data_IF_640809070035
#
_entry.id   IF_640809070035
#
_cell.length_a   1.000
_cell.length_b   1.000
_cell.length_c   1.000
_cell.angle_alpha   90.00
_cell.angle_beta   90.00
_cell.angle_gamma   90.00
#
_symmetry.space_group_name_H-M   'P 1'
#
loop_
_entity.id
_entity.type
_entity.pdbx_description
1 polymer ?
#
# COMPACT_ATOMS: atom_id res chain seq x y z
N UNK A 1 11.10 10.35 -17.94
CA UNK A 1 9.99 11.23 -18.01
C UNK A 1 9.77 11.23 -19.07
N UNK A 2 8.54 11.24 -19.90
CA UNK A 2 8.36 11.57 -21.37
C UNK A 2 6.58 11.33 -20.68
N UNK A 3 5.80 12.43 -21.42
CA UNK A 3 4.49 12.87 -21.98
C UNK A 3 3.91 12.38 -23.23
N UNK A 4 3.11 12.23 -22.95
CA UNK A 4 2.19 12.56 -24.75
C UNK A 4 0.70 11.81 -24.49
N UNK A 5 -0.30 12.18 -25.13
CA UNK A 5 -1.69 12.90 -24.51
C UNK A 5 -2.80 11.54 -24.65
N UNK A 6 -3.67 12.38 -24.11
CA UNK A 6 -5.23 11.23 -23.95
C UNK A 6 -6.04 11.84 -25.50
N UNK A 7 -6.67 11.15 -26.47
CA UNK A 7 -6.67 11.84 -27.54
C UNK A 7 -8.82 11.25 -26.57
N UNK A 8 -9.47 11.77 -26.87
CA UNK A 8 -11.04 11.86 -26.82
C UNK A 8 -11.48 11.32 -27.53
N UNK A 9 -12.29 10.42 -27.65
CA UNK A 9 -13.63 9.76 -28.54
C UNK A 9 -14.56 9.45 -28.00
N UNK A 10 -16.01 10.25 -28.79
CA UNK A 10 -17.44 9.71 -28.56
C UNK A 10 -18.00 8.52 -28.62
N UNK A 11 -18.69 8.61 -27.80
CA UNK A 11 -20.34 8.11 -28.18
C UNK A 11 -20.24 7.27 -29.29
N UNK A 12 -21.08 6.34 -29.19
CA UNK A 12 -22.74 6.04 -29.84
C UNK A 12 -23.34 4.37 -29.25
N UNK A 13 -24.01 4.72 -28.98
CA UNK A 13 -25.09 3.66 -28.60
C UNK A 13 -25.16 2.67 -29.98
N UNK A 14 -25.44 1.35 -29.63
CA UNK A 14 -26.74 0.11 -30.03
C UNK A 14 -27.00 -0.91 -29.42
N UNK A 15 -28.59 -0.91 -29.22
CA UNK A 15 -29.68 -1.84 -29.37
C UNK A 15 -29.56 -3.26 -29.07
N UNK A 16 -30.13 -3.45 -27.43
CA UNK A 16 -30.73 -4.67 -27.08
C UNK A 16 -31.21 -5.76 -29.16
N UNK A 17 -31.09 -6.93 -28.33
CA UNK A 17 -31.59 -8.01 -29.50
C UNK A 17 -31.76 -8.94 -28.59
N UNK A 18 -33.03 -9.64 -27.79
CA UNK A 18 -34.10 -10.99 -27.30
C UNK A 18 -33.76 -11.30 -28.37
N UNK A 19 -33.12 -13.16 -28.30
CA UNK A 19 -33.35 -13.63 -29.07
C UNK A 19 -33.45 -15.39 -28.11
N UNK A 20 -34.62 -15.89 -27.98
CA UNK A 20 -35.68 -16.95 -27.37
C UNK A 20 -34.92 -18.16 -28.28
N UNK A 21 -34.32 -19.45 -27.98
CA UNK A 21 -34.39 -20.69 -27.95
C UNK A 21 -34.79 -21.90 -27.59
N UNK A 22 -35.60 -22.16 -27.39
CA UNK A 22 -35.64 -23.35 -26.53
C UNK A 22 -35.75 -24.74 -27.36
N UNK A 23 -34.84 -25.90 -26.59
CA UNK A 23 -35.14 -27.13 -27.37
C UNK A 23 -34.27 -28.28 -26.49
N UNK A 24 -34.89 -29.04 -25.74
CA UNK A 24 -35.65 -29.92 -25.51
C UNK A 24 -33.83 -31.85 -25.57
N UNK A 25 -34.22 -32.19 -24.56
CA UNK A 25 -34.35 -33.67 -24.36
C UNK A 25 -32.89 -34.78 -24.83
N UNK A 26 -32.66 -35.27 -23.77
CA UNK A 26 -32.22 -36.65 -24.70
C UNK A 26 -31.03 -37.27 -23.59
N UNK A 27 -31.49 -38.01 -22.75
CA UNK A 27 -30.80 -39.17 -21.84
C UNK A 27 -30.91 -40.33 -22.71
N UNK A 28 -29.75 -41.13 -22.52
CA UNK A 28 -28.35 -42.65 -22.65
C UNK A 28 -28.05 -42.83 -21.82
N UNK A 29 -27.83 -43.70 -20.94
CA UNK A 29 -26.97 -44.31 -20.01
C UNK A 29 -25.55 -45.50 -21.09
N UNK A 30 -24.57 -45.91 -19.23
CA UNK A 30 -24.02 -46.43 -20.36
C UNK A 30 -22.67 -46.54 -19.26
N UNK A 31 -22.26 -47.97 -18.71
CA UNK A 31 -21.90 -48.62 -17.29
C UNK A 31 -20.21 -48.60 -17.43
N UNK A 32 -19.66 -48.59 -16.38
CA UNK A 32 -18.66 -49.02 -15.33
C UNK A 32 -17.26 -49.81 -16.12
N UNK A 33 -16.40 -49.57 -15.66
CA UNK A 33 -14.51 -50.09 -15.21
C UNK A 33 -13.58 -49.04 -14.64
N UNK A 34 -12.79 -49.10 -13.54
CA UNK A 34 -12.71 -50.07 -12.20
C UNK A 34 -11.41 -50.17 -12.09
N UNK A 35 -10.75 -49.59 -10.98
CA UNK A 35 -9.37 -49.63 -9.99
C UNK A 35 -8.36 -48.44 -10.18
N UNK A 36 -8.00 -47.64 -9.95
CA UNK A 36 -7.54 -47.54 -8.47
C UNK A 36 -7.40 -46.60 -7.20
N UNK A 37 -7.68 -46.99 -5.93
CA UNK A 37 -7.83 -46.30 -4.71
C UNK A 37 -6.97 -45.47 -4.41
N UNK A 38 -6.72 -44.26 -4.28
CA UNK A 38 -5.27 -43.63 -3.06
C UNK A 38 -6.36 -42.80 -1.99
N UNK A 39 -6.37 -42.82 -0.37
CA UNK A 39 -7.19 -42.45 0.31
C UNK A 39 -7.10 -41.62 0.48
N UNK A 40 -8.09 -40.35 0.59
CA UNK A 40 -8.42 -39.53 1.41
C UNK A 40 -9.99 -39.43 2.04
N UNK A 41 -10.39 -39.55 3.20
CA UNK A 41 -11.60 -39.95 3.79
C UNK A 41 -12.51 -39.00 3.13
N UNK A 42 -13.18 -39.19 2.10
CA UNK A 42 -14.90 -38.40 1.84
C UNK A 42 -15.51 -39.73 2.77
N UNK A 43 -15.69 -38.61 3.94
CA UNK A 43 -17.26 -38.83 5.11
C UNK A 43 -18.62 -38.47 3.89
N UNK A 44 -18.30 -39.02 3.12
CA UNK A 44 -20.15 -39.14 2.67
C UNK A 44 -21.29 -39.05 3.29
N UNK A 45 -21.24 -37.86 3.69
CA UNK A 45 -23.25 -37.25 3.87
C UNK A 45 -23.74 -37.27 2.46
N UNK A 46 -24.76 -37.97 2.28
CA UNK A 46 -25.29 -37.67 1.33
C UNK A 46 -26.38 -36.23 1.63
N UNK A 47 -25.81 -35.60 1.17
CA UNK A 47 -26.14 -33.57 1.08
C UNK A 47 -27.06 -33.92 0.23
N UNK A 48 -28.13 -34.31 0.90
CA UNK A 48 -29.81 -33.39 0.19
C UNK A 48 -29.56 -32.40 -0.21
N UNK A 49 -29.86 -31.77 -1.60
CA UNK A 49 -29.61 -30.45 -2.45
C UNK A 49 -30.64 -29.41 -1.33
N UNK A 50 -31.23 -29.36 0.11
CA UNK A 50 -31.50 -28.52 1.18
C UNK A 50 -30.53 -28.23 1.71
N UNK A 51 -29.43 -29.41 2.15
CA UNK A 51 -28.24 -28.93 3.08
C UNK A 51 -27.34 -28.61 2.25
N UNK A 52 -27.15 -28.27 1.15
CA UNK A 52 -26.24 -27.87 0.54
C UNK A 52 -26.27 -26.25 0.58
N UNK A 53 -27.96 -25.70 0.63
CA UNK A 53 -28.22 -24.26 0.53
C UNK A 53 -28.00 -23.61 1.95
N UNK A 54 -28.15 -24.59 3.24
CA UNK A 54 -28.02 -23.85 4.21
C UNK A 54 -27.00 -24.57 4.77
N UNK A 55 -26.31 -25.34 4.86
CA UNK A 55 -25.09 -25.58 5.14
C UNK A 55 -23.31 -24.42 4.84
N UNK A 56 -23.67 -24.12 3.46
CA UNK A 56 -23.00 -23.32 2.87
C UNK A 56 -22.77 -22.03 3.29
N UNK A 57 -23.96 -21.05 3.83
CA UNK A 57 -23.85 -19.82 4.31
C UNK A 57 -23.38 -19.64 5.39
N UNK A 58 -23.66 -20.79 5.96
CA UNK A 58 -22.67 -20.48 7.68
C UNK A 58 -21.67 -20.94 7.82
N UNK A 59 -20.86 -21.98 6.74
CA UNK A 59 -19.58 -22.31 6.62
C UNK A 59 -18.63 -21.04 5.59
N UNK A 60 -19.29 -20.71 4.71
CA UNK A 60 -19.15 -19.02 4.21
C UNK A 60 -18.91 -18.47 5.11
N UNK A 61 -19.97 -18.18 5.96
CA UNK A 61 -19.95 -16.75 7.07
C UNK A 61 -18.26 -17.39 8.05
N UNK A 62 -18.23 -18.22 8.54
CA UNK A 62 -17.26 -19.09 9.27
C UNK A 62 -16.22 -19.01 8.84
N UNK A 63 -15.60 -19.21 7.54
CA UNK A 63 -14.61 -18.98 6.73
C UNK A 63 -14.22 -17.57 6.57
N UNK A 64 -15.25 -16.55 6.22
CA UNK A 64 -14.74 -15.19 6.09
C UNK A 64 -14.84 -14.81 7.57
N UNK A 65 -15.08 -15.07 8.60
CA UNK A 65 -15.29 -14.59 9.67
C UNK A 65 -13.86 -14.80 10.05
N UNK A 66 -12.89 -16.54 10.03
CA UNK A 66 -11.87 -17.00 10.38
C UNK A 66 -10.72 -16.19 9.58
N UNK A 67 -11.04 -15.46 8.16
CA UNK A 67 -9.96 -15.24 7.01
C UNK A 67 -10.22 -13.43 8.14
N UNK A 68 -11.04 -13.17 8.16
CA UNK A 68 -11.17 -11.20 9.12
C UNK A 68 -10.17 -11.22 10.25
N UNK A 69 -10.41 -12.56 10.93
CA UNK A 69 -10.09 -12.73 12.11
C UNK A 69 -8.30 -13.03 12.11
N UNK A 70 -8.03 -13.75 11.21
CA UNK A 70 -6.74 -13.85 10.87
C UNK A 70 -5.93 -12.61 10.66
N UNK A 71 -6.80 -12.19 9.22
CA UNK A 71 -5.89 -10.48 8.92
C UNK A 71 -5.82 -9.46 9.83
N UNK A 72 -6.98 -9.71 10.72
CA UNK A 72 -6.57 -8.68 12.17
C UNK A 72 -5.77 -9.15 12.61
N UNK A 73 -5.79 -10.71 13.37
CA UNK A 73 -4.34 -10.66 14.35
C UNK A 73 -3.24 -10.66 13.47
N UNK A 74 -2.87 -11.20 12.35
CA UNK A 74 -1.44 -10.55 11.99
C UNK A 74 -1.19 -9.34 11.55
N UNK A 75 -2.12 -8.16 11.47
CA UNK A 75 -1.87 -6.84 10.85
C UNK A 75 -2.02 -6.46 12.75
N UNK A 76 -2.10 -6.62 13.96
CA UNK A 76 -1.96 -6.23 15.17
C UNK A 76 -1.11 -6.84 15.42
N UNK A 77 -0.66 -8.09 15.31
CA UNK A 77 1.00 -8.44 15.57
C UNK A 77 2.07 -7.62 14.86
N UNK A 78 1.84 -7.23 13.98
CA UNK A 78 2.79 -6.87 13.04
C UNK A 78 3.11 -5.10 13.20
N UNK A 79 1.93 -4.54 13.61
CA UNK A 79 1.41 -3.17 14.02
C UNK A 79 2.45 -3.13 15.71
N UNK A 80 2.01 -3.99 16.36
CA UNK A 80 2.91 -3.79 17.50
C UNK A 80 4.38 -4.35 17.70
N UNK A 81 4.58 -5.07 16.82
CA UNK A 81 5.78 -5.33 16.95
C UNK A 81 6.37 -3.89 15.91
N UNK A 82 5.90 -3.56 14.86
CA UNK A 82 6.84 -2.47 14.28
C UNK A 82 6.74 -0.90 15.20
N UNK A 83 5.54 -0.76 16.10
CA UNK A 83 5.58 -0.28 17.07
C UNK A 83 6.74 -0.13 18.26
N UNK A 84 6.65 -1.27 18.51
CA UNK A 84 7.95 -1.82 20.08
C UNK A 84 9.44 -1.58 18.76
N UNK A 85 9.66 -1.48 17.63
CA UNK A 85 10.88 -1.18 17.07
C UNK A 85 11.37 0.16 17.04
N UNK A 86 10.08 1.04 16.60
CA UNK A 86 9.92 2.09 16.34
C UNK A 86 10.42 2.96 18.09
N UNK A 87 9.64 2.52 18.98
CA UNK A 87 10.25 3.00 20.12
C UNK A 87 11.16 2.79 20.74
N UNK A 88 11.63 1.50 20.63
CA UNK A 88 13.31 1.22 20.88
C UNK A 88 14.23 2.07 19.85
N UNK A 89 13.94 2.38 18.58
CA UNK A 89 14.36 3.37 18.31
C UNK A 89 14.94 4.63 18.00
N UNK A 90 13.62 5.30 18.84
CA UNK A 90 13.42 6.11 19.34
C UNK A 90 13.81 6.99 20.52
N UNK A 91 13.87 5.44 21.57
CA UNK A 91 14.49 5.75 23.01
C UNK A 91 15.98 5.77 22.55
N UNK A 92 16.58 5.25 21.83
CA UNK A 92 17.67 4.89 21.57
C UNK A 92 18.59 6.54 20.93
N UNK A 93 17.68 6.59 20.28
CA UNK A 93 17.88 8.43 19.47
C UNK A 93 18.09 9.25 20.68
N UNK A 94 17.24 9.32 22.48
CA UNK A 94 17.27 9.92 22.86
C UNK A 94 18.32 9.79 23.89
N UNK A 95 18.40 8.29 24.14
CA UNK A 95 19.26 8.01 25.17
C UNK A 95 21.08 8.05 24.63
N UNK A 96 20.92 8.42 23.23
CA UNK A 96 22.72 8.82 22.92
C UNK A 96 22.77 9.89 22.97
N UNK A 97 21.80 10.71 23.46
CA UNK A 97 22.10 12.47 22.91
C UNK A 97 21.48 12.90 24.00
N UNK A 98 21.39 12.12 25.55
CA UNK A 98 21.11 12.35 26.66
C UNK A 98 22.38 12.87 27.67
N UNK A 99 23.50 12.97 27.23
CA UNK A 99 24.46 12.79 28.33
C UNK A 99 24.89 14.42 28.52
N UNK A 100 24.44 15.56 28.25
CA UNK A 100 24.24 17.13 28.88
C UNK A 100 23.07 17.60 29.29
N UNK A 101 22.09 16.45 29.86
CA UNK A 101 20.97 16.78 30.69
C UNK A 101 21.00 17.41 32.05
N UNK A 102 21.98 18.34 32.12
CA UNK A 102 22.01 19.51 32.61
C UNK A 102 21.58 21.01 32.34
N UNK A 103 20.47 21.43 33.26
CA UNK A 103 19.68 22.52 33.46
C UNK A 103 18.26 22.27 32.55
N UNK A 104 17.03 23.53 33.21
CA UNK A 104 15.67 22.83 33.06
C UNK A 104 14.93 22.46 31.89
N UNK A 105 15.49 22.45 30.33
CA UNK A 105 14.99 22.79 29.43
C UNK A 105 16.00 21.72 28.19
N UNK A 106 16.72 20.91 28.95
CA UNK A 106 17.73 20.59 28.06
C UNK A 106 17.13 18.82 27.40
N UNK A 107 16.19 18.79 27.59
CA UNK A 107 15.44 17.48 27.21
C UNK A 107 14.91 17.83 25.69
N UNK A 108 15.01 18.95 25.23
CA UNK A 108 14.06 19.17 23.64
C UNK A 108 15.03 18.81 22.59
N UNK A 109 16.44 18.78 23.07
CA UNK A 109 17.47 18.38 22.02
C UNK A 109 17.62 16.63 21.76
N UNK A 110 17.36 16.10 22.55
CA UNK A 110 17.53 14.84 22.57
C UNK A 110 15.82 14.30 22.01
N UNK A 111 14.76 15.07 22.78
CA UNK A 111 13.39 14.51 22.02
C UNK A 111 13.67 14.84 20.63
N UNK A 112 14.19 15.74 19.78
CA UNK A 112 14.62 15.92 18.41
C UNK A 112 15.39 15.20 17.80
N UNK A 113 16.82 14.65 18.70
CA UNK A 113 16.88 13.35 17.96
C UNK A 113 16.11 12.23 18.07
N UNK A 114 15.38 11.82 19.11
CA UNK A 114 14.21 10.64 18.63
C UNK A 114 13.49 10.64 18.01
N UNK A 115 13.28 11.86 17.84
CA UNK A 115 12.04 12.16 16.88
C UNK A 115 12.91 11.86 14.85
N UNK A 116 14.03 12.40 15.00
CA UNK A 116 15.15 12.18 13.92
C UNK A 116 15.44 10.79 13.87
N UNK A 117 15.70 9.94 15.00
CA UNK A 117 15.88 8.78 13.92
C UNK A 117 14.68 7.72 13.81
N UNK A 118 13.52 8.25 14.35
CA UNK A 118 12.72 7.54 14.29
C UNK A 118 11.80 7.56 12.84
N UNK A 119 12.18 9.13 11.91
CA UNK A 119 11.89 9.20 10.63
C UNK A 119 13.17 8.54 10.00
N UNK A 120 14.43 8.62 10.31
CA UNK A 120 15.64 8.04 8.90
C UNK A 120 15.16 6.48 9.06
N UNK A 121 14.18 5.88 10.15
CA UNK A 121 14.24 4.34 10.24
C UNK A 121 12.14 4.33 9.13
N UNK A 122 11.55 5.21 8.91
CA UNK A 122 10.03 5.51 8.66
C UNK A 122 10.29 5.56 6.98
N UNK A 123 11.32 6.71 7.21
CA UNK A 123 11.32 6.60 5.68
C UNK A 123 12.43 5.59 4.76
N UNK A 124 13.02 4.61 5.70
CA UNK A 124 13.51 3.43 4.64
C UNK A 124 12.46 2.72 4.84
N UNK A 125 11.53 2.68 5.50
CA UNK A 125 10.31 1.62 6.03
C UNK A 125 9.05 1.95 4.32
N UNK A 126 8.74 3.66 4.12
CA UNK A 126 8.19 3.88 3.44
C UNK A 126 7.78 3.28 2.00
N UNK A 127 9.49 2.77 1.65
CA UNK A 127 9.63 2.47 0.44
C UNK A 127 9.04 0.95 0.25
N UNK A 128 9.64 0.60 1.48
CA UNK A 128 9.24 -1.12 0.97
C UNK A 128 8.49 -1.77 0.57
N UNK A 129 6.42 -1.38 1.17
CA UNK A 129 5.51 -1.82 0.99
C UNK A 129 5.56 -1.47 -0.96
N UNK A 130 6.48 -0.26 -1.24
CA UNK A 130 5.63 0.20 -3.10
C UNK A 130 6.70 -0.62 -4.15
N UNK A 131 7.83 -1.57 -3.47
CA UNK A 131 8.66 -2.43 -4.58
C UNK A 131 7.93 -3.50 -4.59
N UNK A 132 6.74 -3.27 -5.93
CA UNK A 132 5.86 -4.56 -5.84
C UNK A 132 6.29 -5.63 -6.19
N UNK A 133 7.41 -5.82 -7.56
CA UNK A 133 8.06 -7.25 -7.66
C UNK A 133 8.32 -7.96 -6.41
N UNK A 134 9.58 -7.14 -5.45
CA UNK A 134 9.81 -7.22 -3.99
C UNK A 134 8.70 -8.45 -3.44
N UNK A 135 7.81 -7.25 -2.92
CA UNK A 135 6.55 -8.16 -2.19
C UNK A 135 5.93 -8.65 -2.69
N UNK A 136 5.77 -8.94 -4.56
CA UNK A 136 5.05 -10.53 -4.93
C UNK A 136 6.52 -11.48 -4.48
N UNK A 137 7.26 -11.21 -4.92
CA UNK A 137 8.54 -12.50 -4.33
C UNK A 137 8.01 -12.71 -2.92
N UNK A 138 8.75 -11.25 -2.09
CA UNK A 138 8.31 -12.23 -0.31
C UNK A 138 7.09 -12.88 0.01
N UNK A 139 6.14 -12.73 -0.87
CA UNK A 139 4.77 -13.63 -0.54
C UNK A 139 4.97 -15.14 -0.61
N UNK A 140 5.75 -15.46 -1.43
CA UNK A 140 6.10 -17.26 -1.48
C UNK A 140 7.05 -17.49 -0.16
N UNK A 141 7.23 -16.77 0.67
CA UNK A 141 8.57 -16.87 1.75
C UNK A 141 7.09 -17.04 3.04
N UNK A 142 7.45 -18.04 4.23
CA UNK A 142 7.11 -17.98 5.42
C UNK A 142 6.73 -16.71 6.00
N UNK A 143 7.41 -15.55 5.59
CA UNK A 143 6.86 -14.17 6.31
C UNK A 143 5.91 -13.64 6.01
N UNK A 144 5.02 -14.25 5.12
CA UNK A 144 3.46 -14.09 5.43
C UNK A 144 2.22 -14.32 6.22
N UNK A 145 2.87 -14.89 7.16
CA UNK A 145 2.28 -15.56 8.75
C UNK A 145 2.97 -14.48 9.84
N UNK A 146 3.66 -13.67 9.60
CA UNK A 146 3.91 -12.72 10.76
C UNK A 146 3.57 -11.52 10.15
N UNK A 147 3.80 -10.74 8.70
CA UNK A 147 3.53 -9.52 7.93
C UNK A 147 2.35 -9.66 7.43
N UNK A 148 1.67 -9.08 7.22
CA UNK A 148 0.35 -8.72 6.34
C UNK A 148 1.09 -8.34 4.88
N UNK A 149 1.51 -9.05 4.56
CA UNK A 149 1.84 -8.83 2.71
C UNK A 149 1.55 -8.58 1.36
N UNK A 150 0.07 -8.89 2.21
CA UNK A 150 -1.12 -8.84 1.19
C UNK A 150 -1.58 -7.44 0.44
N UNK A 151 -1.76 -6.68 1.65
CA UNK A 151 -2.15 -5.30 2.17
C UNK A 151 -0.78 -4.46 2.37
N UNK A 152 0.04 -4.35 1.18
CA UNK A 152 1.18 -3.94 1.07
C UNK A 152 0.84 -2.29 0.99
N UNK A 153 -0.56 -1.80 0.37
CA UNK A 153 -0.64 -0.32 0.68
C UNK A 153 -1.25 0.19 2.38
N UNK A 154 -1.87 -0.99 2.65
CA UNK A 154 -2.28 -0.45 4.01
C UNK A 154 -1.05 -0.48 5.29
N UNK A 155 0.47 -1.02 4.39
CA UNK A 155 1.73 -1.15 5.20
C UNK A 155 2.26 0.77 4.68
N UNK A 156 1.88 0.67 3.65
CA UNK A 156 2.58 1.85 3.39
C UNK A 156 1.75 3.56 3.94
N UNK A 157 0.43 3.14 4.45
CA UNK A 157 -0.21 4.46 5.02
C UNK A 157 0.56 4.28 6.40
N UNK A 158 0.23 3.03 6.87
CA UNK A 158 1.32 3.07 8.43
C UNK A 158 2.54 3.41 9.07
N UNK A 159 3.61 3.59 7.73
CA UNK A 159 4.51 4.26 7.57
C UNK A 159 4.37 5.14 7.49
N UNK A 160 3.63 5.87 6.32
CA UNK A 160 3.05 7.56 6.60
C UNK A 160 2.69 8.17 8.19
N UNK A 161 2.23 7.10 8.61
CA UNK A 161 1.47 8.09 10.00
C UNK A 161 2.75 7.68 11.00
N UNK A 162 3.47 6.57 10.93
CA UNK A 162 4.67 6.84 11.73
C UNK A 162 5.62 7.80 11.11
N UNK A 163 5.71 8.23 10.05
CA UNK A 163 6.20 9.73 9.76
C UNK A 163 5.83 10.80 9.83
N UNK A 164 4.35 11.16 10.01
CA UNK A 164 3.71 12.30 10.15
C UNK A 164 3.90 11.80 11.93
N UNK A 165 4.04 11.53 12.76
CA UNK A 165 4.27 11.79 14.21
C UNK A 165 5.81 11.94 14.48
N UNK A 166 6.72 10.91 13.92
CA UNK A 166 8.14 12.00 14.03
C UNK A 166 8.48 12.76 13.66
N UNK A 167 7.72 13.37 12.36
CA UNK A 167 8.09 14.56 11.96
C UNK A 167 7.69 15.56 13.19
N UNK A 168 6.70 15.55 13.46
CA UNK A 168 5.78 16.70 14.59
C UNK A 168 6.90 16.25 15.84
N UNK A 169 7.21 15.53 16.23
CA UNK A 169 8.09 15.21 17.22
C UNK A 169 9.29 15.97 16.96
N UNK A 170 10.06 15.74 15.98
CA UNK A 170 11.51 16.31 15.39
C UNK A 170 10.87 17.89 15.16
N UNK A 171 10.20 18.19 14.91
CA UNK A 171 10.11 19.58 14.80
C UNK A 171 9.79 20.29 15.44
N UNK A 172 8.78 20.13 16.39
CA UNK A 172 8.42 20.34 17.80
C UNK A 172 9.92 20.81 18.95
N UNK A 173 10.16 19.76 18.73
CA UNK A 173 11.45 19.32 19.98
C UNK A 173 12.89 20.70 19.02
N UNK A 174 13.16 20.83 17.88
CA UNK A 174 13.71 21.45 17.19
C UNK A 174 13.38 22.92 17.68
N UNK A 175 12.23 23.49 17.57
CA UNK A 175 11.57 24.43 17.88
C UNK A 175 11.83 24.82 19.03
N UNK A 176 11.13 24.12 20.06
CA UNK A 176 11.51 24.47 21.95
C UNK A 176 12.85 24.43 21.94
N UNK A 177 13.79 23.72 21.53
CA UNK A 177 14.78 23.91 21.72
C UNK A 177 15.49 25.21 21.01
N UNK A 178 15.16 25.95 20.18
CA UNK A 178 16.01 27.10 19.31
C UNK A 178 14.93 28.47 20.37
N UNK A 179 13.55 28.34 20.74
CA UNK A 179 12.85 28.75 21.79
C UNK A 179 13.61 29.04 23.35
N UNK A 180 14.13 28.16 23.80
CA UNK A 180 15.06 27.94 25.25
C UNK A 180 16.61 28.89 24.58
N UNK A 181 17.29 28.73 23.48
CA UNK A 181 18.48 28.91 22.97
C UNK A 181 18.42 30.91 22.63
N UNK A 182 16.74 30.75 22.15
CA UNK A 182 17.06 32.31 21.70
C UNK A 182 17.79 32.63 20.47
N UNK A 183 17.65 31.64 19.72
CA UNK A 183 18.18 31.03 18.83
C UNK A 183 17.49 30.96 17.09
N UNK A 184 16.15 31.41 16.49
CA UNK A 184 15.58 31.20 16.02
C UNK A 184 15.68 31.72 14.55
N UNK A 185 17.04 32.56 14.25
CA UNK A 185 17.50 32.65 12.65
C UNK A 185 17.80 31.26 12.09
N UNK A 186 18.50 30.52 13.68
CA UNK A 186 19.10 29.29 12.82
C UNK A 186 18.25 28.70 12.24
N UNK A 187 17.05 28.36 12.09
CA UNK A 187 15.90 27.81 11.22
C UNK A 187 15.54 27.91 9.88
N UNK A 188 15.66 29.41 10.10
CA UNK A 188 15.61 29.97 8.20
C UNK A 188 17.10 30.70 7.87
N UNK A 189 17.98 30.51 8.17
CA UNK A 189 19.87 30.71 7.62
C UNK A 189 20.19 29.19 7.35
N UNK A 190 20.29 28.31 8.55
CA UNK A 190 21.24 27.28 8.64
C UNK A 190 20.21 26.29 7.21
N UNK A 191 21.53 25.70 6.87
CA UNK A 191 21.63 24.55 5.75
C UNK A 191 20.25 23.34 6.29
N UNK A 192 20.24 22.66 7.40
CA UNK A 192 19.38 21.89 8.12
C UNK A 192 18.27 22.81 8.29
N UNK A 193 18.20 23.80 8.64
CA UNK A 193 16.73 24.79 8.79
C UNK A 193 16.15 24.60 7.45
N UNK A 194 16.68 25.37 6.20
CA UNK A 194 15.80 25.75 5.23
C UNK A 194 15.32 24.19 4.45
N UNK A 195 16.26 23.06 4.42
CA UNK A 195 16.21 21.80 3.61
C UNK A 195 15.28 21.44 4.63
N UNK A 196 14.98 21.46 5.79
CA UNK A 196 14.39 20.84 6.75
C UNK A 196 12.64 21.41 6.52
N UNK A 197 12.58 23.10 6.34
CA UNK A 197 11.08 23.66 5.80
C UNK A 197 10.91 23.00 4.74
N UNK A 198 11.61 23.28 3.73
CA UNK A 198 11.00 22.60 2.08
C UNK A 198 10.73 21.19 2.37
N UNK A 199 11.38 20.31 3.20
CA UNK A 199 10.85 18.88 2.64
C UNK A 199 9.62 19.12 3.94
N UNK A 200 9.36 19.60 4.88
CA UNK A 200 8.13 19.30 5.03
C UNK A 200 7.04 19.89 4.47
N UNK A 201 6.96 21.17 3.95
CA UNK A 201 6.12 21.63 3.05
C UNK A 201 5.51 20.46 2.02
N UNK A 202 6.69 20.04 1.24
CA UNK A 202 6.57 19.01 0.68
C UNK A 202 5.54 17.86 0.99
N UNK A 203 6.35 17.37 1.72
CA UNK A 203 5.81 16.09 2.69
C UNK A 203 4.54 16.77 3.55
N UNK A 204 3.89 17.74 3.62
CA UNK A 204 2.96 18.29 3.95
C UNK A 204 1.68 17.91 2.51
N UNK A 205 2.04 18.71 1.45
CA UNK A 205 1.48 18.77 0.57
C UNK A 205 1.26 17.19 0.14
N UNK A 206 2.24 16.36 -0.34
CA UNK A 206 1.93 15.09 -0.41
C UNK A 206 0.68 14.30 0.64
N UNK A 207 0.90 14.70 2.01
CA UNK A 207 -0.06 13.81 2.93
C UNK A 207 -1.63 14.32 2.66
N UNK A 208 -1.57 16.10 2.50
CA UNK A 208 -2.89 16.09 2.36
C UNK A 208 -3.58 15.70 0.97
N UNK A 209 -2.78 15.79 -0.23
CA UNK A 209 -3.43 15.42 -1.18
C UNK A 209 -3.47 13.72 -1.25
N UNK A 210 -2.89 13.19 -0.61
CA UNK A 210 -3.14 11.46 0.01
C UNK A 210 -4.47 11.65 0.55
N UNK A 211 -4.87 12.31 1.76
CA UNK A 211 -6.45 11.71 2.51
C UNK A 211 -7.22 12.37 2.04
N UNK A 212 -7.21 13.48 1.07
CA UNK A 212 -8.33 14.21 0.21
C UNK A 212 -8.01 13.52 -1.20
N UNK A 213 -7.41 12.56 -1.59
CA UNK A 213 -7.93 11.50 -2.68
C UNK A 213 -9.62 11.23 -3.19
N UNK A 214 -9.94 10.76 -2.31
CA UNK A 214 -11.45 10.51 -2.45
C UNK A 214 -12.36 11.55 -2.66
N UNK A 215 -12.14 12.83 -2.73
CA UNK A 215 -12.54 14.09 -2.62
C UNK A 215 -13.15 14.27 -0.85
N UNK A 216 -12.48 15.38 -0.44
CA UNK A 216 -12.93 16.09 0.50
C UNK A 216 -13.67 16.96 0.41
N UNK A 217 -14.80 16.95 1.40
CA UNK A 217 -16.15 18.79 1.38
C UNK A 217 -15.38 18.99 2.40
N UNK A 218 -15.21 20.53 2.00
CA UNK A 218 -15.29 21.60 3.35
C UNK A 218 -16.19 22.08 3.70
N UNK A 219 -16.49 21.68 5.19
CA UNK A 219 -17.86 22.14 5.85
C UNK A 219 -17.84 23.63 5.31
N UNK A 220 -16.97 24.47 5.46
CA UNK A 220 -17.20 25.98 5.64
C UNK A 220 -17.22 26.49 4.47
N UNK A 221 -16.59 25.98 3.23
CA UNK A 221 -16.44 26.15 2.13
C UNK A 221 -17.07 25.83 1.13
N UNK A 222 -17.91 24.44 1.02
CA UNK A 222 -18.37 23.64 0.07
C UNK A 222 -17.86 23.33 -1.25
N UNK A 223 -17.00 23.89 -1.45
CA UNK A 223 -15.58 22.93 -2.33
C UNK A 223 -15.89 21.54 -2.07
N UNK A 224 -15.58 20.84 -3.23
CA UNK A 224 -14.51 19.95 -3.09
C UNK A 224 -12.79 19.51 -3.74
N UNK A 225 -12.63 19.42 -2.69
CA UNK A 225 -10.53 19.73 -2.44
C UNK A 225 -10.31 17.95 -3.13
N UNK A 226 -9.70 17.78 -4.15
CA UNK A 226 -8.78 16.71 -4.58
C UNK A 226 -9.51 15.42 -5.19
N UNK A 227 -8.06 15.24 -6.22
CA UNK A 227 -8.76 14.26 -7.21
C UNK A 227 -7.41 13.13 -6.97
N UNK A 228 -8.13 12.10 -7.79
CA UNK A 228 -6.65 11.25 -8.32
C UNK A 228 -5.53 11.65 -9.15
N UNK A 229 -5.85 12.27 -9.88
CA UNK A 229 -4.38 13.57 -10.65
C UNK A 229 -3.42 13.89 -9.35
N UNK A 230 -4.48 15.32 -8.54
CA UNK A 230 -3.57 16.14 -7.98
C UNK A 230 -2.71 15.08 -6.98
N UNK A 231 -3.58 13.82 -6.35
CA UNK A 231 -2.48 12.54 -5.64
C UNK A 231 -1.25 12.03 -6.43
N UNK A 232 -1.21 12.31 -7.60
CA UNK A 232 -0.57 11.66 -8.63
C UNK A 232 0.70 12.31 -8.51
N UNK A 233 0.60 13.60 -8.84
CA UNK A 233 1.53 14.66 -9.60
C UNK A 233 2.08 14.86 -8.23
N UNK A 234 1.62 15.17 -6.78
CA UNK A 234 1.90 15.76 -5.68
C UNK A 234 2.88 14.22 -5.10
N UNK A 235 2.61 13.21 -5.29
CA UNK A 235 3.61 11.98 -4.61
C UNK A 235 4.79 11.68 -5.99
N UNK A 236 4.95 12.42 -6.49
CA UNK A 236 6.22 12.24 -7.29
C UNK A 236 7.10 13.20 -6.70
N UNK A 237 6.51 14.55 -5.58
CA UNK A 237 7.77 15.00 -4.94
C UNK A 237 8.31 13.94 -3.96
N UNK A 238 8.14 12.94 -4.07
CA UNK A 238 9.28 12.07 -3.14
C UNK A 238 10.48 11.67 -3.35
N UNK A 239 10.84 12.19 -4.49
CA UNK A 239 12.22 12.10 -4.95
C UNK A 239 13.13 13.42 -4.65
N UNK A 240 12.24 14.66 -4.55
CA UNK A 240 12.48 15.73 -3.94
C UNK A 240 12.89 16.00 -2.41
N UNK A 241 11.69 15.01 -1.63
CA UNK A 241 11.95 14.79 -0.66
C UNK A 241 13.27 14.05 -0.04
N UNK A 242 13.29 12.87 -0.83
CA UNK A 242 14.48 12.23 -0.35
C UNK A 242 16.17 13.11 -0.41
N UNK A 243 15.94 13.94 -1.83
CA UNK A 243 17.49 14.94 -1.81
C UNK A 243 17.22 15.37 -1.17
N UNK A 244 16.17 16.14 -0.72
CA UNK A 244 16.32 17.21 0.77
C UNK A 244 16.22 16.63 2.01
N UNK A 245 16.60 15.64 2.13
CA UNK A 245 16.66 14.90 3.39
C UNK A 245 17.98 14.15 3.48
N UNK A 246 18.60 14.06 2.13
CA UNK A 246 20.34 13.57 2.20
C UNK A 246 20.96 14.93 2.27
N UNK A 247 20.91 16.14 2.03
CA UNK A 247 21.24 17.35 2.61
C UNK A 247 20.44 18.06 4.07
N UNK A 248 19.68 17.48 4.20
CA UNK A 248 19.35 18.25 5.77
C UNK A 248 19.50 17.15 6.96
N UNK A 249 20.32 15.92 7.15
CA UNK A 249 20.67 15.24 7.75
C UNK A 249 21.71 14.49 7.07
N UNK A 250 23.13 14.43 7.96
CA UNK A 250 24.69 13.93 7.75
C UNK A 250 24.43 12.70 7.41
N UNK A 251 23.78 11.69 8.03
CA UNK A 251 23.87 10.66 8.50
C UNK A 251 22.44 9.68 7.68
N UNK A 252 21.58 10.36 6.93
CA UNK A 252 20.37 9.90 6.51
C UNK A 252 20.72 9.21 5.35
N UNK A 253 22.19 9.50 4.68
CA UNK A 253 22.28 8.63 3.12
C UNK A 253 22.31 7.67 3.67
N UNK A 254 23.06 6.88 4.86
CA UNK A 254 22.84 6.02 5.69
C UNK A 254 22.00 4.98 5.74
N UNK A 255 20.77 5.48 5.95
CA UNK A 255 19.67 4.99 6.01
C UNK A 255 18.75 4.72 4.23
N UNK A 256 19.31 5.89 3.53
CA UNK A 256 18.51 6.10 2.48
C UNK A 256 19.25 5.46 1.57
N UNK A 257 20.48 4.97 1.13
CA UNK A 257 20.84 3.94 0.48
C UNK A 257 20.91 2.72 -0.11
N UNK A 258 20.14 1.60 0.88
CA UNK A 258 20.05 0.64 0.75
C UNK A 258 18.15 0.13 0.17
N UNK A 259 17.61 1.05 0.70
CA UNK A 259 16.19 1.31 0.17
C UNK A 259 16.17 1.92 -1.20
N UNK A 260 16.72 2.78 -1.13
CA UNK A 260 17.00 3.78 -2.72
C UNK A 260 17.25 2.82 -3.74
N UNK A 261 18.60 2.04 -3.65
CA UNK A 261 19.16 1.15 -4.19
C UNK A 261 18.38 0.30 -4.93
N UNK A 262 16.98 -0.28 -3.60
CA UNK A 262 16.53 -1.82 -3.94
C UNK A 262 15.34 -1.45 -4.82
N UNK A 263 14.37 -0.37 -4.11
CA UNK A 263 14.09 0.57 -5.01
C UNK A 263 14.12 0.69 -6.27
N UNK A 264 15.25 1.22 -7.05
CA UNK A 264 15.41 1.44 -8.31
C UNK A 264 16.01 0.00 -9.15
N UNK A 265 16.12 -1.31 -8.39
CA UNK A 265 16.10 -2.16 -8.51
C UNK A 265 15.38 -2.88 -9.32
N UNK A 266 14.15 -2.44 -8.25
CA UNK A 266 12.56 -3.25 -8.52
C UNK A 266 11.80 -2.00 -9.89
N UNK A 267 12.03 -1.20 -9.86
CA UNK A 267 11.90 -0.32 -11.29
C UNK A 267 11.88 -0.47 -12.43
N UNK A 268 14.06 -0.77 -12.46
CA UNK A 268 14.53 -1.31 -13.86
C UNK A 268 13.43 -2.61 -13.88
N UNK A 269 13.40 -4.03 -12.92
CA UNK A 269 12.26 -5.11 -13.45
C UNK A 269 11.47 -4.68 -13.69
N UNK A 270 10.38 -3.89 -13.09
CA UNK A 270 9.51 -3.43 -13.82
C UNK A 270 9.24 -2.90 -15.09
N UNK A 271 10.50 -2.11 -15.39
CA UNK A 271 10.78 -1.45 -16.57
C UNK A 271 10.97 -2.24 -17.92
N UNK A 272 11.72 -3.61 -17.58
CA UNK A 272 12.33 -4.95 -18.48
C UNK A 272 11.42 -5.86 -18.58
N UNK A 273 10.21 -5.41 -17.48
CA UNK A 273 9.22 -6.85 -17.81
C UNK A 273 7.96 -6.32 -19.17
N UNK A 274 8.07 -5.19 -19.11
CA UNK A 274 7.06 -4.67 -20.42
C UNK A 274 5.95 -4.64 -20.36
N UNK A 275 4.84 -4.09 -20.55
CA UNK A 275 3.44 -3.50 -20.74
C UNK A 275 2.92 -4.54 -21.85
N UNK A 276 1.80 -5.66 -21.11
CA UNK A 276 1.24 -6.20 -22.70
C UNK A 276 0.47 -5.49 -22.82
N UNK A 277 -0.13 -5.23 -23.73
CA UNK A 277 -1.21 -4.85 -24.42
C UNK A 277 -2.43 -5.64 -24.32
N UNK A 278 -3.64 -5.44 -23.57
CA UNK A 278 -4.90 -6.29 -23.84
C UNK A 278 -5.86 -5.32 -23.99
N UNK A 279 -7.00 -6.13 -24.99
CA UNK A 279 -8.51 -5.58 -25.17
C UNK A 279 -9.21 -5.72 -24.62
N UNK A 280 -10.49 -5.06 -24.06
CA UNK A 280 -11.17 -5.23 -23.41
C UNK A 280 -12.29 -5.85 -24.17
N UNK A 281 -12.54 -7.00 -24.04
CA UNK A 281 -13.84 -7.71 -24.27
C UNK A 281 -15.30 -7.11 -23.99
N UNK A 282 -15.80 -7.34 -22.98
CA UNK A 282 -16.85 -6.80 -22.09
C UNK A 282 -16.42 -6.73 -20.49
N UNK A 283 -17.18 -5.49 -20.64
CA UNK A 283 -17.75 -5.28 -18.68
C UNK A 283 -19.00 -5.50 -18.74
N UNK A 284 -19.48 -6.26 -17.59
CA UNK A 284 -20.23 -6.58 -17.18
C UNK A 284 -20.75 -6.45 -15.74
N UNK A 285 -21.57 -5.87 -14.97
CA UNK A 285 -22.24 -5.82 -13.59
C UNK A 285 -23.25 -7.27 -12.92
N UNK A 286 -22.70 -7.77 -12.30
CA UNK A 286 -22.32 -9.12 -12.36
C UNK A 286 -24.40 -9.58 -11.54
N UNK A 287 -24.74 -8.51 -10.83
CA UNK A 287 -26.07 -8.70 -10.14
C UNK A 287 -26.38 -7.07 -10.03
N UNK A 288 -27.59 -6.63 -10.54
CA UNK A 288 -28.03 -5.08 -9.44
C UNK A 288 -28.10 -5.36 -8.31
N UNK A 289 -27.48 -3.97 -8.22
CA UNK A 289 -27.11 -4.10 -6.49
C UNK A 289 -25.93 -4.38 -5.67
N UNK A 290 -25.65 -5.18 -6.62
CA UNK A 290 -24.17 -5.92 -6.28
C UNK A 290 -23.17 -4.72 -6.63
N UNK A 291 -21.46 -4.80 -6.30
CA UNK A 291 -20.67 -3.83 -6.33
C UNK A 291 -19.58 -4.71 -6.98
N UNK A 292 -19.80 -6.18 -7.58
CA UNK A 292 -19.00 -6.38 -8.38
C UNK A 292 -19.17 -6.38 -9.32
N UNK A 293 -17.55 -6.12 -10.83
CA UNK A 293 -17.88 -5.67 -11.84
C UNK A 293 -16.91 -6.95 -12.45
N UNK A 294 -17.60 -7.24 -13.64
CA UNK A 294 -16.82 -8.34 -14.30
C UNK A 294 -16.14 -7.77 -15.57
N UNK A 295 -15.09 -8.51 -15.73
CA UNK A 295 -13.95 -7.57 -16.63
C UNK A 295 -13.38 -8.63 -17.45
N UNK A 296 -14.07 -8.87 -19.20
CA UNK A 296 -13.53 -9.85 -19.60
C UNK A 296 -12.91 -9.29 -21.11
N UNK A 297 -11.07 -9.70 -20.67
CA UNK A 297 -9.81 -9.06 -21.65
C UNK A 297 -9.95 -10.24 -22.01
N UNK A 298 -9.11 -9.60 -23.43
CA UNK A 298 -7.98 -10.46 -24.36
C UNK A 298 -6.42 -9.89 -24.36
N UNK A 299 -6.13 -10.98 -23.70
CA UNK A 299 -4.42 -10.76 -23.72
C UNK A 299 -3.23 -10.88 -24.77
N UNK A 300 -2.69 -9.99 -25.83
CA UNK A 300 -2.14 -9.95 -26.90
C UNK A 300 -0.45 -10.05 -25.83
N UNK A 301 0.36 -11.17 -26.69
CA UNK A 301 1.48 -11.28 -26.47
C UNK A 301 2.57 -11.54 -27.54
N UNK A 302 3.19 -10.28 -28.22
CA UNK A 302 3.51 -9.76 -29.27
C UNK A 302 2.80 -10.22 -31.01
N UNK A 303 1.64 -9.99 -30.93
CA UNK A 303 0.53 -10.04 -31.94
C UNK A 303 0.27 -11.66 -31.57
N UNK A 304 0.50 -12.63 -30.64
CA UNK A 304 -0.02 -13.84 -30.83
C UNK A 304 -0.04 -13.75 -29.54
N UNK A 305 -1.71 -14.64 -29.80
CA UNK A 305 -2.50 -15.22 -28.49
C UNK A 305 -1.96 -16.47 -27.31
N UNK A 306 -0.67 -16.71 -26.79
CA UNK A 306 -0.26 -17.26 -25.84
C UNK A 306 0.10 -16.82 -24.51
N UNK A 307 -1.23 -16.51 -23.90
CA UNK A 307 -0.90 -16.52 -22.53
C UNK A 307 -0.91 -17.60 -21.43
N UNK A 308 -0.40 -18.15 -21.20
CA UNK A 308 -0.29 -19.29 -20.16
C UNK A 308 0.00 -19.10 -18.85
N UNK A 309 -1.22 -19.40 -18.23
CA UNK A 309 -0.86 -19.44 -16.85
C UNK A 309 -1.49 -20.87 -16.00
N UNK A 310 -0.69 -20.55 -14.44
CA UNK A 310 -1.61 -22.24 -13.57
C UNK A 310 -2.66 -21.54 -12.88
N UNK A 311 -3.92 -22.36 -13.10
CA UNK A 311 -4.51 -22.17 -12.04
C UNK A 311 -4.16 -22.15 -10.33
N UNK A 312 -4.23 -20.93 -10.02
CA UNK A 312 -3.64 -20.61 -8.60
C UNK A 312 -4.80 -20.46 -7.14
#
# INVERSE_FOLDING_TARGET
MAFMPLAAASGTAIASAAGASATTGGATGGAASGGATSAVGRLGCGVCACCAVLCTPLALASARLNERWRRFSVGFRASVFLGLVCFLIAFAGFARNSDGLTFPNGVFYPLAKAGGYLLDFAMTLILFPMMRNLVSWLRTTPITEWIPLDDNHSLHILAAKIVALGTVVHVLGHYLFMHWKGSYETAYVSLPGITGHLALVAMLLMYITSVCRKGWRVPLLGWRIGSFDAFWFTHQLYLAVYLLLVLHAEAFYKWAFWPLLLFGIDKAIHYLRGKKECQLLAVRQEAKGTDVMSLQMRVFLNGRLRFRYRCG
#
